data_IF_320915634530
#
_entry.id   IF_320915634530
#
_cell.length_a   1.000
_cell.length_b   1.000
_cell.length_c   1.000
_cell.angle_alpha   90.00
_cell.angle_beta   90.00
_cell.angle_gamma   90.00
#
_symmetry.space_group_name_H-M   'P 1'
#
loop_
_entity.id
_entity.type
_entity.pdbx_description
1 polymer ?
#
# COMPACT_ATOMS: atom_id res chain seq x y z
N UNK A 1 1.63 -87.83 -22.88
CA UNK A 1 2.29 -87.36 -21.83
C UNK A 1 3.87 -86.59 -22.83
N UNK A 2 4.54 -87.18 -23.99
CA UNK A 2 5.50 -86.62 -24.36
C UNK A 2 5.21 -84.60 -25.01
N UNK A 3 3.73 -84.50 -25.41
CA UNK A 3 3.67 -83.30 -26.42
C UNK A 3 3.31 -82.38 -25.07
N UNK A 4 2.48 -82.98 -24.13
CA UNK A 4 2.24 -82.57 -22.64
C UNK A 4 4.06 -81.38 -21.88
N UNK A 5 4.90 -82.17 -21.88
CA UNK A 5 6.90 -81.94 -21.78
C UNK A 5 6.80 -81.24 -22.76
N UNK A 6 6.71 -80.92 -24.10
CA UNK A 6 7.15 -80.76 -24.65
C UNK A 6 6.73 -79.02 -24.65
N UNK A 7 5.12 -78.84 -24.75
CA UNK A 7 4.36 -77.48 -24.80
C UNK A 7 5.05 -76.93 -23.49
N UNK A 8 5.01 -77.48 -21.92
CA UNK A 8 5.70 -76.85 -21.40
C UNK A 8 7.16 -76.07 -21.46
N UNK A 9 7.78 -77.31 -21.36
CA UNK A 9 9.10 -76.36 -22.32
C UNK A 9 9.55 -75.64 -22.99
N UNK A 10 8.49 -75.40 -24.16
CA UNK A 10 8.52 -74.56 -25.25
C UNK A 10 7.48 -73.00 -24.77
N UNK A 11 6.75 -73.53 -23.88
CA UNK A 11 6.03 -71.80 -22.90
C UNK A 11 6.72 -71.51 -22.08
N UNK A 12 7.79 -72.57 -21.10
CA UNK A 12 8.64 -71.82 -20.68
C UNK A 12 10.21 -71.25 -20.49
N UNK A 13 10.46 -71.45 -22.23
CA UNK A 13 11.39 -70.97 -22.97
C UNK A 13 10.88 -69.17 -23.33
N UNK A 14 9.46 -69.82 -24.07
CA UNK A 14 9.19 -68.43 -24.27
C UNK A 14 8.72 -67.05 -23.52
N UNK A 15 8.26 -67.84 -21.88
CA UNK A 15 8.30 -66.81 -20.80
C UNK A 15 9.27 -66.38 -20.52
N UNK A 16 10.46 -67.21 -20.56
CA UNK A 16 11.58 -66.91 -19.52
C UNK A 16 12.53 -66.14 -20.51
N UNK A 17 12.84 -66.78 -22.23
CA UNK A 17 13.57 -66.07 -22.72
C UNK A 17 12.78 -65.11 -23.51
N UNK A 18 11.97 -64.66 -23.94
CA UNK A 18 11.51 -63.97 -24.82
C UNK A 18 10.77 -62.55 -24.19
N UNK A 19 8.94 -63.48 -23.44
CA UNK A 19 8.35 -62.48 -22.91
C UNK A 19 8.97 -61.66 -20.96
N UNK A 20 10.19 -61.84 -20.87
CA UNK A 20 10.63 -61.81 -19.40
C UNK A 20 11.49 -60.63 -19.55
N UNK A 21 11.93 -60.85 -20.61
CA UNK A 21 13.30 -59.87 -20.69
C UNK A 21 12.95 -58.58 -21.47
N UNK A 22 11.36 -58.44 -22.38
CA UNK A 22 10.84 -57.51 -22.91
C UNK A 22 9.84 -56.83 -21.91
N UNK A 23 9.27 -57.42 -20.61
CA UNK A 23 8.89 -57.01 -20.24
C UNK A 23 9.87 -55.96 -18.89
N UNK A 24 11.01 -56.36 -18.43
CA UNK A 24 12.36 -55.72 -17.72
C UNK A 24 12.80 -54.94 -18.86
N UNK A 25 12.98 -54.52 -20.29
CA UNK A 25 13.35 -53.72 -21.15
C UNK A 25 12.01 -52.35 -21.44
N UNK A 26 10.93 -52.55 -21.13
CA UNK A 26 9.65 -51.73 -21.10
C UNK A 26 9.83 -51.11 -19.37
N UNK A 27 9.55 -51.69 -18.78
CA UNK A 27 10.02 -51.48 -17.49
C UNK A 27 11.03 -50.02 -17.25
N UNK A 28 12.23 -50.95 -17.83
CA UNK A 28 13.36 -49.83 -17.83
C UNK A 28 12.95 -48.44 -18.42
N UNK A 29 12.42 -48.55 -19.45
CA UNK A 29 11.96 -47.65 -20.40
C UNK A 29 11.53 -46.19 -19.09
N UNK A 30 10.51 -46.90 -19.00
CA UNK A 30 9.29 -46.33 -18.24
C UNK A 30 9.95 -45.95 -17.11
N UNK A 31 11.00 -46.26 -16.39
CA UNK A 31 11.55 -45.87 -15.12
C UNK A 31 13.16 -45.07 -15.75
N UNK A 32 13.15 -44.62 -16.15
CA UNK A 32 14.36 -43.97 -16.53
C UNK A 32 14.16 -42.92 -16.81
N UNK A 33 12.86 -42.20 -17.54
CA UNK A 33 12.76 -40.41 -16.97
C UNK A 33 12.72 -40.48 -15.31
N UNK A 34 12.39 -41.30 -14.82
CA UNK A 34 11.77 -40.80 -13.33
C UNK A 34 13.45 -40.55 -12.53
N UNK A 35 14.47 -41.80 -13.02
CA UNK A 35 15.42 -41.88 -12.22
C UNK A 35 16.68 -41.11 -12.78
N UNK A 36 16.45 -40.17 -14.36
CA UNK A 36 17.30 -38.92 -14.34
C UNK A 36 16.29 -37.90 -13.91
N UNK A 37 15.02 -37.49 -13.48
CA UNK A 37 14.92 -36.60 -12.75
C UNK A 37 14.90 -36.29 -11.36
N UNK A 38 15.23 -37.33 -10.79
CA UNK A 38 15.79 -37.50 -8.89
C UNK A 38 16.96 -37.14 -9.33
N UNK A 39 17.63 -38.03 -9.96
CA UNK A 39 19.24 -37.82 -9.86
C UNK A 39 19.80 -36.29 -10.00
N UNK A 40 18.89 -35.91 -11.26
CA UNK A 40 19.29 -34.30 -11.36
C UNK A 40 18.38 -33.17 -9.87
N UNK A 41 17.35 -33.73 -9.47
CA UNK A 41 16.96 -33.22 -8.51
C UNK A 41 17.61 -33.66 -7.32
N UNK A 42 18.37 -34.21 -6.72
CA UNK A 42 19.16 -34.72 -5.89
C UNK A 42 20.76 -33.72 -5.75
N UNK A 43 21.20 -33.41 -7.24
CA UNK A 43 22.76 -33.09 -7.86
C UNK A 43 22.01 -31.56 -7.44
N UNK A 44 21.12 -31.17 -8.02
CA UNK A 44 20.93 -29.56 -7.54
C UNK A 44 20.43 -29.48 -5.72
N UNK A 45 20.29 -30.01 -5.26
CA UNK A 45 20.54 -29.99 -3.81
C UNK A 45 21.41 -29.92 -3.19
N UNK A 46 21.91 -31.19 -4.10
CA UNK A 46 23.70 -31.22 -3.34
C UNK A 46 24.37 -29.79 -3.44
N UNK A 47 24.51 -29.92 -4.84
CA UNK A 47 25.47 -28.50 -4.78
C UNK A 47 24.74 -27.38 -4.60
N UNK A 48 23.09 -26.98 -4.29
CA UNK A 48 22.99 -25.78 -3.48
C UNK A 48 23.20 -25.96 -2.25
N UNK A 49 23.81 -26.76 -1.10
CA UNK A 49 24.09 -26.57 -0.25
C UNK A 49 25.92 -26.75 0.05
N UNK A 50 26.39 -27.05 -0.99
CA UNK A 50 28.06 -27.01 -1.07
C UNK A 50 28.00 -25.73 -1.32
N UNK A 51 27.34 -24.76 -2.16
CA UNK A 51 27.28 -23.66 -2.36
C UNK A 51 27.48 -22.55 -1.48
N UNK A 52 26.90 -23.18 -0.03
CA UNK A 52 26.83 -22.06 1.13
C UNK A 52 28.16 -22.33 1.59
N UNK A 53 28.20 -20.86 2.17
CA UNK A 53 29.73 -20.84 3.21
C UNK A 53 29.65 -21.42 4.42
N UNK A 54 30.70 -22.37 4.72
CA UNK A 54 30.98 -23.23 5.50
C UNK A 54 31.80 -22.28 7.18
N UNK A 55 32.07 -21.58 6.85
CA UNK A 55 32.98 -20.73 7.62
C UNK A 55 32.06 -18.97 8.55
N UNK A 56 31.65 -19.31 9.60
CA UNK A 56 30.87 -18.58 10.22
C UNK A 56 31.55 -16.60 10.12
N UNK A 57 32.52 -16.40 9.35
CA UNK A 57 33.27 -15.18 9.01
C UNK A 57 32.52 -15.34 7.43
N UNK A 58 32.84 -16.10 6.83
CA UNK A 58 32.13 -16.50 5.26
C UNK A 58 30.21 -15.88 5.30
N UNK A 59 30.12 -16.35 6.36
CA UNK A 59 28.35 -16.38 6.62
C UNK A 59 27.77 -14.98 7.19
N UNK A 60 28.83 -14.10 7.79
CA UNK A 60 28.72 -13.11 8.45
C UNK A 60 28.81 -12.18 7.47
N UNK A 61 29.86 -12.08 6.04
CA UNK A 61 30.09 -11.40 5.29
C UNK A 61 29.50 -11.48 4.35
N UNK A 62 28.55 -12.52 3.43
CA UNK A 62 27.49 -12.34 2.88
C UNK A 62 26.04 -12.06 3.32
N UNK A 63 25.29 -12.12 4.66
CA UNK A 63 23.98 -11.39 5.31
C UNK A 63 24.84 -10.30 5.33
N UNK A 64 25.90 -9.64 5.73
CA UNK A 64 26.26 -8.32 5.78
C UNK A 64 25.69 -7.70 4.29
N UNK A 65 25.75 -8.33 3.22
CA UNK A 65 25.48 -8.00 1.87
C UNK A 65 24.15 -8.15 1.18
N UNK A 66 23.88 -9.06 2.04
CA UNK A 66 22.02 -9.44 2.07
C UNK A 66 21.53 -8.05 2.62
N UNK A 67 21.78 -7.80 3.95
CA UNK A 67 21.03 -6.89 4.85
C UNK A 67 20.92 -5.56 4.07
N UNK A 68 22.16 -5.04 3.43
CA UNK A 68 22.30 -3.94 2.93
C UNK A 68 20.55 -4.23 1.74
N UNK A 69 20.91 -5.03 0.56
CA UNK A 69 19.54 -5.33 -0.20
C UNK A 69 17.91 -5.15 0.95
N UNK A 70 18.21 -6.24 1.68
CA UNK A 70 17.34 -6.29 2.74
C UNK A 70 16.58 -5.03 3.15
N UNK A 71 17.46 -3.94 3.59
CA UNK A 71 17.30 -3.03 3.90
C UNK A 71 16.30 -1.91 2.67
N UNK A 72 17.02 -1.68 2.18
CA UNK A 72 16.22 -0.90 0.85
C UNK A 72 14.65 -1.87 0.21
N UNK A 73 15.13 -2.91 0.30
CA UNK A 73 13.13 -3.40 -0.42
C UNK A 73 12.50 -3.02 0.96
N UNK A 74 13.21 -3.01 2.38
CA UNK A 74 12.04 -2.25 3.40
C UNK A 74 11.75 -1.11 3.06
N UNK A 75 12.87 -0.45 2.98
CA UNK A 75 12.41 1.02 2.32
C UNK A 75 11.26 1.32 1.33
N UNK A 76 11.54 0.57 0.30
CA UNK A 76 10.98 0.46 -0.97
C UNK A 76 9.73 0.18 -1.14
N UNK A 77 8.97 -0.97 -0.36
CA UNK A 77 8.28 -1.30 0.29
C UNK A 77 7.31 -0.75 1.23
N UNK A 78 7.80 0.24 2.33
CA UNK A 78 7.54 1.48 2.60
C UNK A 78 6.86 2.26 1.96
N UNK A 79 7.59 2.89 1.15
CA UNK A 79 6.87 4.08 0.37
C UNK A 79 5.48 3.41 -0.84
N UNK A 80 6.08 2.40 -1.48
CA UNK A 80 5.02 1.77 -1.70
C UNK A 80 3.68 1.64 -1.07
N UNK A 81 3.38 1.27 -0.20
CA UNK A 81 2.55 1.16 1.13
C UNK A 81 2.33 2.33 1.45
N UNK A 82 2.43 3.24 1.40
CA UNK A 82 2.29 4.91 1.58
C UNK A 82 1.56 5.00 0.59
N UNK A 83 2.17 5.05 -0.50
CA UNK A 83 1.32 5.35 -2.05
C UNK A 83 0.81 4.77 -2.76
N UNK A 84 0.09 3.39 -2.14
CA UNK A 84 -1.05 2.77 -2.28
C UNK A 84 -1.93 3.46 -1.22
N UNK A 85 -1.88 3.28 0.13
CA UNK A 85 -2.50 4.19 0.68
C UNK A 85 -3.08 5.63 0.22
N UNK A 86 -2.37 6.38 -0.47
CA UNK A 86 -2.72 7.54 -0.83
C UNK A 86 -4.02 7.43 -1.83
N UNK A 87 -3.36 6.54 -3.25
CA UNK A 87 -4.46 6.74 -4.05
C UNK A 87 -5.57 5.95 -4.19
N UNK A 88 -5.65 4.87 -2.88
CA UNK A 88 -6.98 4.42 -2.55
C UNK A 88 -7.62 5.48 -1.90
N UNK A 89 -7.13 6.75 -1.19
CA UNK A 89 -8.19 8.14 -0.92
C UNK A 89 -8.44 8.83 -2.11
N UNK A 90 -7.52 9.13 -2.76
CA UNK A 90 -7.47 10.27 -3.46
C UNK A 90 -7.71 9.91 -5.05
N UNK A 91 -7.73 8.81 -5.84
CA UNK A 91 -7.93 8.33 -6.82
C UNK A 91 -8.90 7.30 -7.13
N UNK A 92 -9.26 6.21 -6.31
CA UNK A 92 -10.57 5.53 -6.45
C UNK A 92 -11.86 5.61 -5.61
N UNK A 93 -12.04 6.33 -4.82
CA UNK A 93 -12.85 6.62 -4.14
C UNK A 93 -13.29 4.76 -3.25
N UNK A 94 -12.47 4.06 -3.16
CA UNK A 94 -12.48 2.71 -2.43
C UNK A 94 -12.46 2.64 -0.93
N UNK A 95 -11.57 3.56 -0.55
CA UNK A 95 -11.61 3.93 1.01
C UNK A 95 -12.96 3.81 1.63
N UNK A 96 -13.98 3.22 1.65
CA UNK A 96 -14.90 3.54 2.38
C UNK A 96 -15.16 4.17 3.06
N UNK A 97 -14.20 4.71 4.34
CA UNK A 97 -14.00 4.54 5.61
C UNK A 97 -13.54 6.28 5.38
N UNK A 98 -12.60 6.78 4.76
CA UNK A 98 -12.67 7.97 4.47
C UNK A 98 -13.54 8.71 3.66
N UNK A 99 -14.26 8.36 2.61
CA UNK A 99 -15.69 8.49 2.50
C UNK A 99 -16.74 8.98 3.24
N UNK A 100 -16.67 8.03 3.94
CA UNK A 100 -17.59 7.77 5.41
C UNK A 100 -17.38 8.98 6.50
N UNK A 101 -16.38 9.23 6.80
CA UNK A 101 -15.45 10.49 7.36
C UNK A 101 -15.75 11.57 6.78
N UNK A 102 -15.73 11.76 5.38
CA UNK A 102 -15.71 12.89 4.48
C UNK A 102 -16.95 13.50 4.63
N UNK A 103 -18.33 12.52 4.11
CA UNK A 103 -19.29 12.52 4.12
C UNK A 103 -19.78 12.97 5.53
N UNK A 104 -19.37 12.34 6.70
CA UNK A 104 -19.80 13.09 7.93
C UNK A 104 -19.48 14.73 8.33
N UNK A 105 -18.60 14.87 7.46
CA UNK A 105 -18.14 16.26 7.86
C UNK A 105 -19.02 17.23 6.86
N UNK A 106 -19.29 16.65 5.75
CA UNK A 106 -20.15 17.73 4.64
C UNK A 106 -21.59 17.80 5.68
N UNK A 107 -22.17 16.82 5.87
CA UNK A 107 -23.62 16.76 6.92
C UNK A 107 -23.45 18.01 7.86
N UNK A 108 -22.11 17.56 8.82
CA UNK A 108 -22.34 18.49 9.73
C UNK A 108 -21.75 20.17 9.24
N UNK A 109 -21.13 19.89 8.41
CA UNK A 109 -21.00 21.76 7.54
C UNK A 109 -22.48 22.24 7.49
N UNK A 110 -23.33 21.41 6.78
CA UNK A 110 -24.69 21.65 6.58
C UNK A 110 -25.41 21.77 7.49
N UNK A 111 -25.57 20.79 8.08
CA UNK A 111 -26.59 21.13 9.62
C UNK A 111 -25.91 22.32 10.56
N UNK A 112 -25.02 22.67 10.14
CA UNK A 112 -24.71 23.72 11.07
C UNK A 112 -24.64 24.87 10.67
N UNK A 113 -25.15 25.40 9.57
CA UNK A 113 -25.38 26.37 8.73
C UNK A 113 -26.84 26.31 8.56
N UNK A 114 -27.97 25.39 8.84
CA UNK A 114 -29.02 25.03 9.35
C UNK A 114 -29.23 26.03 10.40
N UNK A 115 -28.67 25.09 11.59
CA UNK A 115 -28.79 25.99 12.58
C UNK A 115 -28.12 27.15 13.02
N UNK A 116 -27.33 27.47 12.43
CA UNK A 116 -26.79 29.36 12.57
C UNK A 116 -28.11 30.31 12.14
N UNK A 117 -28.56 29.71 11.06
CA UNK A 117 -29.61 30.85 10.00
C UNK A 117 -30.97 30.63 10.82
N UNK A 118 -31.84 29.34 11.70
CA UNK A 118 -32.58 29.34 12.08
C UNK A 118 -32.25 29.79 13.54
N UNK A 119 -31.28 30.02 14.42
CA UNK A 119 -30.97 30.86 15.45
C UNK A 119 -30.07 31.76 15.34
N UNK A 120 -30.44 32.43 14.00
CA UNK A 120 -29.56 33.81 14.44
C UNK A 120 -30.57 35.12 14.56
N UNK A 121 -29.93 35.77 15.51
CA UNK A 121 -31.19 36.94 15.78
C UNK A 121 -29.91 38.49 15.41
N UNK A 122 -31.07 39.57 15.07
CA UNK A 122 -30.89 40.76 14.76
C UNK A 122 -30.35 41.49 16.24
N UNK A 123 -30.99 40.47 17.72
CA UNK A 123 -31.06 41.62 18.91
C UNK A 123 -29.45 41.50 19.16
N UNK A 124 -29.24 40.19 18.89
CA UNK A 124 -27.68 39.18 19.59
C UNK A 124 -26.90 39.93 18.68
N UNK A 125 -27.14 40.07 17.64
CA UNK A 125 -26.13 40.70 16.53
C UNK A 125 -25.89 42.14 16.74
N UNK A 126 -26.72 42.97 16.63
CA UNK A 126 -26.96 44.16 17.01
C UNK A 126 -26.16 44.89 18.21
N UNK A 127 -26.43 44.23 19.76
CA UNK A 127 -25.63 44.32 20.88
C UNK A 127 -23.81 43.81 20.37
N UNK A 128 -23.94 42.75 20.19
CA UNK A 128 -22.46 42.35 19.35
C UNK A 128 -21.55 43.82 18.43
N UNK A 129 -22.45 43.91 17.35
CA UNK A 129 -21.90 45.22 16.58
C UNK A 129 -21.83 46.92 17.46
N UNK A 130 -22.93 47.19 18.25
CA UNK A 130 -22.89 47.74 19.46
C UNK A 130 -21.44 48.32 20.14
N UNK A 131 -21.24 46.71 20.58
CA UNK A 131 -19.90 46.71 21.66
C UNK A 131 -18.66 47.26 20.77
N UNK A 132 -18.40 47.09 19.54
CA UNK A 132 -17.60 47.52 19.29
C UNK A 132 -17.64 48.91 18.66
N UNK A 133 -18.70 49.75 19.28
CA UNK A 133 -18.84 51.29 19.04
C UNK A 133 -19.22 51.64 19.73
N UNK A 134 -18.82 51.41 21.04
CA UNK A 134 -19.17 52.29 22.53
C UNK A 134 -19.53 53.70 22.47
N UNK A 135 -18.71 54.83 21.12
CA UNK A 135 -19.72 55.85 21.39
C UNK A 135 -20.95 55.53 20.96
N UNK A 136 -21.57 55.04 19.77
CA UNK A 136 -22.72 55.30 19.28
C UNK A 136 -23.62 54.31 20.15
N UNK A 137 -25.10 54.69 20.01
CA UNK A 137 -26.01 53.64 20.48
C UNK A 137 -26.97 53.39 19.39
N UNK A 138 -26.55 52.84 17.88
CA UNK A 138 -27.67 52.98 16.66
C UNK A 138 -26.47 52.02 16.00
N UNK A 139 -26.76 51.13 15.41
CA UNK A 139 -26.34 50.26 14.85
C UNK A 139 -26.67 50.01 13.48
N UNK A 140 -26.08 50.86 12.15
CA UNK A 140 -27.11 50.21 10.69
C UNK A 140 -26.91 48.91 10.68
N UNK A 141 -27.59 48.78 9.77
CA UNK A 141 -28.63 47.26 9.65
C UNK A 141 -27.20 47.01 8.56
N UNK A 142 -26.45 47.54 7.72
CA UNK A 142 -24.73 47.28 7.17
C UNK A 142 -24.29 46.80 8.49
N UNK A 143 -23.79 46.98 9.31
CA UNK A 143 -23.34 46.72 10.26
C UNK A 143 -24.18 45.27 11.15
N UNK A 144 -24.43 45.22 11.23
CA UNK A 144 -25.79 44.03 11.71
C UNK A 144 -24.95 43.04 10.59
N UNK A 145 -25.41 43.11 9.39
CA UNK A 145 -25.25 42.06 8.25
C UNK A 145 -23.34 41.95 8.39
N UNK A 146 -22.93 43.02 8.45
CA UNK A 146 -21.90 42.39 8.34
C UNK A 146 -20.96 41.58 9.69
N UNK A 147 -21.45 41.87 11.03
CA UNK A 147 -21.06 41.23 12.08
C UNK A 147 -21.69 39.92 11.77
N UNK A 148 -23.09 39.90 11.12
CA UNK A 148 -23.26 38.24 10.93
C UNK A 148 -22.86 37.19 10.29
N UNK A 149 -22.40 37.97 9.11
CA UNK A 149 -21.23 37.20 8.35
C UNK A 149 -20.11 36.44 8.93
N UNK A 150 -19.34 37.83 9.47
CA UNK A 150 -18.39 37.28 10.50
C UNK A 150 -19.06 35.92 11.94
N UNK A 151 -19.61 36.47 12.07
CA UNK A 151 -20.20 35.15 13.02
C UNK A 151 -20.47 34.06 12.44
N UNK A 152 -21.29 33.96 10.89
CA UNK A 152 -21.54 32.30 10.43
C UNK A 152 -19.91 31.87 10.51
N UNK A 153 -19.20 32.73 9.64
CA UNK A 153 -18.10 32.45 8.75
C UNK A 153 -17.10 31.61 9.91
N UNK A 154 -17.09 32.27 11.27
CA UNK A 154 -16.47 31.60 12.16
C UNK A 154 -16.61 30.44 13.01
N UNK A 155 -18.16 30.51 12.95
CA UNK A 155 -18.98 29.41 13.56
C UNK A 155 -18.49 27.83 12.31
N UNK A 156 -19.24 28.68 10.96
CA UNK A 156 -18.69 27.34 10.37
C UNK A 156 -16.93 26.92 10.47
N UNK A 157 -16.03 27.98 10.59
CA UNK A 157 -14.75 27.46 10.66
C UNK A 157 -14.35 26.72 11.59
N UNK A 158 -15.08 27.22 13.15
CA UNK A 158 -15.04 25.84 14.30
C UNK A 158 -15.46 24.78 13.79
N UNK A 159 -15.99 24.43 13.11
CA UNK A 159 -17.13 23.13 12.66
C UNK A 159 -16.15 22.38 11.71
N UNK A 160 -15.47 23.58 10.87
CA UNK A 160 -14.78 22.41 9.19
C UNK A 160 -13.48 22.26 10.09
N UNK A 161 -12.87 22.92 11.40
CA UNK A 161 -11.71 22.86 11.56
C UNK A 161 -11.81 21.72 12.39
N UNK A 162 -12.58 21.36 13.71
CA UNK A 162 -12.49 20.40 14.31
C UNK A 162 -13.42 19.01 13.55
N UNK A 163 -14.01 18.91 12.54
CA UNK A 163 -14.06 17.61 11.48
C UNK A 163 -12.99 17.46 10.69
N UNK A 164 -12.31 18.24 10.02
CA UNK A 164 -11.02 18.14 9.66
C UNK A 164 -10.07 17.41 10.31
N UNK A 165 -9.68 18.23 11.91
CA UNK A 165 -9.15 16.97 12.72
C UNK A 165 -9.18 15.41 12.96
N UNK A 166 -10.77 15.44 13.27
CA UNK A 166 -11.05 14.18 12.93
C UNK A 166 -11.13 13.08 12.09
N UNK A 167 -11.55 13.99 10.62
CA UNK A 167 -10.75 13.02 9.40
C UNK A 167 -9.66 12.84 9.69
N UNK A 168 -8.76 13.32 9.74
CA UNK A 168 -7.05 13.13 9.91
C UNK A 168 -6.50 12.22 10.79
N UNK A 169 -7.14 12.06 11.85
CA UNK A 169 -7.17 11.18 12.97
C UNK A 169 -7.30 9.84 12.72
N UNK A 170 -9.24 9.70 12.27
CA UNK A 170 -9.37 8.37 11.78
C UNK A 170 -8.59 7.92 10.54
N UNK A 171 -8.37 8.63 9.55
CA UNK A 171 -7.08 8.11 8.55
C UNK A 171 -5.98 7.89 9.05
N UNK A 172 -4.66 8.49 9.86
CA UNK A 172 -3.71 7.89 10.54
C UNK A 172 -3.98 6.99 11.82
N UNK A 173 -4.81 7.02 12.08
CA UNK A 173 -5.19 5.39 12.83
C UNK A 173 -5.21 4.47 11.84
N UNK A 174 -6.30 4.49 11.11
CA UNK A 174 -6.24 3.59 9.89
C UNK A 174 -4.69 2.68 9.73
N UNK A 175 -4.35 4.07 8.82
CA UNK A 175 -2.91 3.85 8.17
C UNK A 175 -2.18 3.30 9.50
N UNK A 176 -1.68 3.64 10.22
CA UNK A 176 -1.19 3.40 11.54
C UNK A 176 -1.31 1.55 11.45
N UNK A 177 -2.39 1.25 11.89
CA UNK A 177 -2.83 -0.06 12.15
C UNK A 177 -2.27 -1.06 10.63
N UNK A 178 -2.30 -0.53 9.97
CA UNK A 178 -2.25 -1.49 8.02
C UNK A 178 -0.91 -1.40 8.28
N UNK A 179 0.30 -0.53 8.66
CA UNK A 179 1.34 0.03 8.78
C UNK A 179 2.34 -1.11 9.75
N UNK A 180 1.81 -1.51 10.60
CA UNK A 180 2.20 -2.78 11.77
C UNK A 180 1.94 -3.64 11.09
N UNK A 181 0.87 -4.11 10.53
CA UNK A 181 0.20 -5.72 10.19
C UNK A 181 0.87 -5.61 8.71
N UNK A 182 2.00 -4.90 8.09
CA UNK A 182 2.82 -5.37 6.71
C UNK A 182 4.02 -5.99 6.69
N UNK A 183 3.90 -6.94 6.27
CA UNK A 183 5.13 -7.73 6.08
C UNK A 183 6.23 -7.21 6.59
N UNK A 184 7.07 -5.92 6.12
CA UNK A 184 8.56 -5.07 5.68
C UNK A 184 8.18 -4.46 7.55
N UNK A 185 7.05 -4.52 7.97
CA UNK A 185 7.43 -3.89 9.36
C UNK A 185 8.17 -5.03 10.10
N UNK A 186 7.10 -5.99 10.32
CA UNK A 186 8.11 -7.23 11.21
C UNK A 186 9.56 -7.80 10.56
N UNK A 187 10.01 -7.37 9.33
CA UNK A 187 10.87 -7.44 9.20
C UNK A 187 11.80 -6.55 9.16
N UNK A 188 11.80 -4.82 9.53
CA UNK A 188 11.99 -4.18 10.12
C UNK A 188 12.52 -3.99 11.13
N UNK A 189 11.30 -4.64 11.73
CA UNK A 189 11.63 -5.02 13.54
C UNK A 189 12.63 -6.18 13.76
N UNK A 190 12.91 -7.45 12.94
CA UNK A 190 13.55 -8.02 12.99
C UNK A 190 15.18 -7.75 12.76
N UNK A 191 15.44 -6.81 11.87
CA UNK A 191 16.68 -6.33 11.80
C UNK A 191 17.20 -5.37 12.30
N UNK A 192 16.07 -4.57 12.53
CA UNK A 192 16.80 -3.74 14.02
C UNK A 192 16.94 -3.44 15.36
N UNK A 193 15.92 -4.50 16.08
CA UNK A 193 15.11 -4.34 17.00
C UNK A 193 14.16 -3.47 17.47
N UNK A 194 13.72 -2.85 16.62
CA UNK A 194 12.87 -1.63 16.98
C UNK A 194 12.04 -1.42 15.75
N UNK A 195 11.30 -0.31 15.33
CA UNK A 195 10.83 0.12 14.49
C UNK A 195 11.22 0.85 13.59
N UNK A 196 12.50 1.43 13.85
CA UNK A 196 13.41 2.84 13.31
C UNK A 196 12.50 4.16 13.40
N UNK A 197 11.72 4.18 14.38
CA UNK A 197 10.71 5.76 14.51
C UNK A 197 9.61 5.73 13.58
N UNK A 198 9.40 4.82 13.23
CA UNK A 198 7.95 4.80 11.95
C UNK A 198 7.08 5.40 12.23
N UNK A 199 6.71 4.79 13.53
CA UNK A 199 5.50 5.36 14.34
C UNK A 199 5.47 6.18 14.93
N UNK A 200 6.67 6.62 15.63
CA UNK A 200 6.71 8.27 15.67
C UNK A 200 7.13 9.46 14.64
N UNK A 201 7.10 8.80 13.56
CA UNK A 201 7.24 9.80 12.56
C UNK A 201 5.66 9.88 11.72
N UNK A 202 4.93 8.75 11.78
CA UNK A 202 3.69 8.57 11.15
C UNK A 202 2.67 10.08 12.39
N UNK A 203 3.02 10.00 13.41
CA UNK A 203 2.39 10.35 14.68
C UNK A 203 2.66 12.09 14.48
N UNK A 204 4.10 12.64 13.96
CA UNK A 204 4.71 13.99 13.61
C UNK A 204 3.77 14.19 12.21
N UNK A 205 3.86 13.40 11.72
CA UNK A 205 3.02 13.93 10.04
C UNK A 205 1.68 13.93 10.61
N UNK A 206 1.18 13.12 10.91
CA UNK A 206 -0.81 13.10 10.92
C UNK A 206 -0.62 15.05 12.18
N UNK A 207 -0.03 15.34 12.82
CA UNK A 207 0.09 16.49 13.49
C UNK A 207 0.32 17.88 12.53
N UNK A 208 1.11 17.53 11.78
CA UNK A 208 1.83 18.43 10.41
C UNK A 208 0.18 18.56 9.88
N UNK A 209 0.10 17.50 9.13
CA UNK A 209 -1.28 17.46 8.43
C UNK A 209 -2.34 18.04 9.01
N UNK A 210 -2.98 17.97 10.08
CA UNK A 210 -3.68 18.59 10.94
C UNK A 210 -3.46 19.92 11.11
N UNK A 211 -2.11 20.48 11.27
CA UNK A 211 -2.39 22.01 11.62
C UNK A 211 -2.31 22.65 10.20
N UNK A 212 -1.89 22.04 9.08
CA UNK A 212 -2.09 22.27 7.38
C UNK A 212 -3.62 22.49 7.14
N UNK A 213 -4.73 21.29 7.52
CA UNK A 213 -5.56 21.37 7.37
C UNK A 213 -6.43 22.53 8.18
N UNK A 214 -6.09 22.40 9.46
CA UNK A 214 -6.52 23.42 9.89
C UNK A 214 -6.59 25.07 9.47
N UNK A 215 -5.15 25.10 8.93
CA UNK A 215 -4.84 26.54 8.48
C UNK A 215 -5.33 26.64 7.05
N UNK A 216 -6.05 25.76 6.16
CA UNK A 216 -6.88 25.93 5.15
C UNK A 216 -7.80 25.85 5.67
N UNK A 217 -8.80 25.04 6.47
CA UNK A 217 -9.87 25.60 6.74
C UNK A 217 -10.32 27.26 7.13
N UNK A 218 -9.07 27.64 7.58
CA UNK A 218 -9.05 28.94 7.58
C UNK A 218 -9.31 30.03 6.85
N UNK A 219 -8.44 29.23 5.81
CA UNK A 219 -8.25 30.16 4.35
C UNK A 219 -9.77 29.93 3.87
N UNK A 220 -10.27 28.96 3.63
CA UNK A 220 -11.48 28.77 2.92
C UNK A 220 -12.43 29.42 3.51
N UNK A 221 -12.79 29.42 4.85
CA UNK A 221 -13.93 30.01 5.46
C UNK A 221 -13.89 31.61 6.00
N UNK A 222 -12.49 32.56 5.33
CA UNK A 222 -12.62 33.60 5.00
C UNK A 222 -13.11 34.04 4.03
N UNK A 223 -13.12 33.00 2.79
CA UNK A 223 -13.86 33.86 1.63
C UNK A 223 -15.28 33.81 2.48
N UNK A 224 -15.93 32.85 2.85
CA UNK A 224 -17.55 32.95 3.08
C UNK A 224 -17.65 34.60 3.67
N UNK A 225 -16.92 35.46 4.30
CA UNK A 225 -16.84 36.46 4.71
C UNK A 225 -17.35 37.72 4.03
N UNK A 226 -16.85 37.23 2.80
CA UNK A 226 -16.36 38.25 1.24
C UNK A 226 -18.20 37.53 0.35
N UNK A 227 -19.16 38.27 0.24
CA UNK A 227 -19.84 38.48 -0.78
C UNK A 227 -19.72 37.92 -1.99
N UNK A 228 -20.25 37.09 -2.80
CA UNK A 228 -20.53 37.08 -4.04
C UNK A 228 -20.60 38.12 -4.96
N UNK A 229 -20.09 37.94 -5.97
CA UNK A 229 -20.29 39.07 -7.11
C UNK A 229 -21.69 38.79 -7.72
N UNK A 230 -22.58 37.76 -7.57
CA UNK A 230 -23.78 37.32 -8.29
C UNK A 230 -24.72 37.61 -7.19
N UNK A 231 -24.28 38.28 -6.02
CA UNK A 231 -25.22 38.92 -5.26
C UNK A 231 -25.34 40.09 -4.89
N UNK A 232 -24.73 40.43 -6.04
CA UNK A 232 -25.02 42.42 -6.09
C UNK A 232 -25.66 41.79 -7.42
N UNK A 233 -25.58 41.17 -8.54
CA UNK A 233 -25.96 41.60 -9.92
C UNK A 233 -27.89 41.29 -9.88
N UNK A 234 -27.78 42.56 -10.89
CA UNK A 234 -29.28 42.96 -11.62
C UNK A 234 -30.27 41.82 -11.73
N UNK A 235 -31.45 42.24 -11.07
CA UNK A 235 -32.49 41.05 -11.95
C UNK A 235 -32.60 39.88 -10.59
N UNK A 236 -31.35 39.47 -10.21
CA UNK A 236 -31.42 38.63 -9.33
C UNK A 236 -31.90 38.60 -7.65
N UNK A 237 -32.23 37.27 -7.24
CA UNK A 237 -33.19 37.53 -5.97
C UNK A 237 -32.80 38.04 -4.64
N UNK A 238 -31.25 37.77 -4.82
CA UNK A 238 -30.48 38.65 -3.74
C UNK A 238 -30.67 39.99 -3.62
N UNK A 239 -30.70 40.66 -4.68
CA UNK A 239 -30.48 42.27 -4.70
C UNK A 239 -31.89 42.99 -4.28
N UNK A 240 -33.13 41.71 -5.34
CA UNK A 240 -34.39 42.25 -4.71
C UNK A 240 -34.58 42.19 -3.17
N UNK A 241 -34.43 40.97 -2.18
CA UNK A 241 -34.25 40.85 -0.81
C UNK A 241 -34.01 41.65 -0.15
N UNK A 242 -32.53 41.91 -0.52
CA UNK A 242 -31.46 42.86 -0.12
C UNK A 242 -32.28 44.57 0.30
N UNK A 243 -33.19 44.77 -0.91
CA UNK A 243 -33.63 45.86 -1.23
C UNK A 243 -35.03 46.04 -0.26
N UNK A 244 -35.63 45.17 -0.48
CA UNK A 244 -36.95 44.84 0.31
C UNK A 244 -36.64 45.00 2.21
N UNK A 245 -35.46 44.32 2.41
CA UNK A 245 -34.59 44.23 3.81
C UNK A 245 -34.16 45.64 4.65
N UNK A 246 -33.47 46.06 3.26
CA UNK A 246 -33.37 47.52 3.86
C UNK A 246 -34.06 48.46 3.61
N UNK A 247 -35.32 48.23 2.86
CA UNK A 247 -36.43 49.47 2.93
C UNK A 247 -37.45 49.01 3.89
N UNK A 248 -37.34 47.87 4.29
CA UNK A 248 -38.09 47.40 5.55
C UNK A 248 -37.81 47.65 7.32
N UNK A 249 -36.28 47.75 7.53
CA UNK A 249 -35.75 47.89 8.47
C UNK A 249 -35.28 49.34 8.64
N UNK A 250 -35.21 50.04 7.53
CA UNK A 250 -34.82 51.15 7.33
C UNK A 250 -36.07 52.60 8.12
N UNK A 251 -37.27 52.00 7.57
CA UNK A 251 -38.76 52.48 7.83
C UNK A 251 -38.77 53.27 9.03
N UNK A 252 -38.14 53.05 10.35
CA UNK A 252 -38.01 53.00 11.23
C UNK A 252 -37.18 53.45 12.20
N UNK A 253 -37.28 54.23 13.01
CA UNK A 253 -35.68 54.91 13.53
C UNK A 253 -35.50 54.11 14.92
N UNK A 254 -36.10 52.95 15.16
CA UNK A 254 -36.35 52.52 15.99
C UNK A 254 -35.70 50.49 15.66
N UNK A 255 -35.63 50.13 17.13
CA UNK A 255 -35.05 48.88 17.03
C UNK A 255 -35.86 47.86 16.69
N UNK A 256 -37.41 48.26 16.97
CA UNK A 256 -38.07 47.16 16.19
C UNK A 256 -38.29 46.94 15.48
N UNK A 257 -38.18 48.28 14.18
CA UNK A 257 -38.45 47.60 12.72
C UNK A 257 -37.21 46.76 12.27
N UNK A 258 -35.61 47.12 12.79
CA UNK A 258 -35.30 46.03 12.54
C UNK A 258 -35.28 44.33 12.80
N UNK A 259 -35.89 43.84 14.22
CA UNK A 259 -36.20 42.81 14.46
C UNK A 259 -37.64 42.50 13.64
N UNK A 260 -38.46 43.24 13.18
CA UNK A 260 -39.37 42.97 12.47
C UNK A 260 -38.95 42.48 11.05
N UNK A 261 -37.41 43.05 10.68
CA UNK A 261 -37.04 42.67 9.04
C UNK A 261 -35.95 40.96 9.37
N UNK A 262 -35.96 40.60 10.53
CA UNK A 262 -35.02 39.59 11.35
C UNK A 262 -35.69 38.01 10.06
N UNK A 263 -37.20 38.05 9.65
CA UNK A 263 -36.92 36.70 8.50
C UNK A 263 -36.74 36.93 7.53
N UNK A 264 -36.64 38.35 6.76
CA UNK A 264 -35.87 38.47 5.80
C UNK A 264 -34.26 38.85 5.85
N UNK A 265 -33.80 39.03 6.81
CA UNK A 265 -32.30 39.00 6.76
C UNK A 265 -31.82 37.61 7.40
N UNK A 266 -32.70 36.64 7.44
CA UNK A 266 -32.47 34.99 7.91
C UNK A 266 -32.13 34.66 5.93
N UNK A 267 -33.40 35.14 5.34
CA UNK A 267 -33.27 34.43 4.01
C UNK A 267 -32.28 35.48 3.15
N UNK A 268 -31.84 36.35 3.56
CA UNK A 268 -30.73 36.95 2.60
C UNK A 268 -29.17 36.01 3.03
N UNK A 269 -29.18 36.05 4.23
CA UNK A 269 -27.49 35.08 4.99
C UNK A 269 -27.88 33.86 4.04
N UNK A 270 -29.24 33.15 3.97
CA UNK A 270 -29.15 32.01 3.36
C UNK A 270 -28.87 31.98 2.21
N UNK A 271 -29.33 32.47 1.65
CA UNK A 271 -29.25 32.86 -0.41
C UNK A 271 -27.64 32.85 -0.51
N UNK A 272 -26.80 33.41 0.27
CA UNK A 272 -25.10 33.70 0.09
C UNK A 272 -24.47 32.68 0.90
N UNK A 273 -24.70 32.48 1.82
CA UNK A 273 -23.95 31.09 2.60
C UNK A 273 -24.29 29.69 2.08
N UNK A 274 -25.32 29.12 1.65
CA UNK A 274 -25.60 27.71 1.13
C UNK A 274 -24.78 27.52 0.10
N UNK A 275 -24.97 28.40 -1.62
CA UNK A 275 -23.75 27.74 -2.06
C UNK A 275 -22.47 28.11 -1.91
N UNK A 276 -21.74 28.90 -1.16
CA UNK A 276 -21.10 29.01 -0.62
C UNK A 276 -20.03 27.98 0.16
N UNK A 277 -21.51 27.50 1.00
CA UNK A 277 -20.88 25.73 1.54
C UNK A 277 -20.90 24.96 0.52
N UNK A 278 -21.79 24.58 -0.06
CA UNK A 278 -22.22 24.01 -1.04
C UNK A 278 -20.86 23.96 -2.41
N UNK A 279 -20.10 24.81 -2.43
CA UNK A 279 -19.05 24.77 -3.41
C UNK A 279 -17.67 24.00 -2.41
N UNK A 280 -17.45 24.90 -1.02
CA UNK A 280 -16.87 24.42 -0.79
C UNK A 280 -16.22 22.31 -0.55
N UNK A 281 -17.88 22.00 0.08
CA UNK A 281 -17.60 21.07 0.45
C UNK A 281 -17.67 19.81 -0.62
N UNK A 282 -18.52 20.25 -1.77
CA UNK A 282 -18.52 19.68 -2.96
C UNK A 282 -17.60 19.34 -3.62
N UNK A 283 -16.23 20.82 -3.62
CA UNK A 283 -15.93 21.11 -4.91
C UNK A 283 -14.32 21.33 -4.64
N UNK A 284 -14.28 22.03 -3.69
CA UNK A 284 -12.91 22.65 -3.48
C UNK A 284 -12.19 22.07 -2.40
N UNK A 285 -12.80 21.22 -1.09
CA UNK A 285 -12.51 21.15 0.21
C UNK A 285 -11.84 19.35 -0.11
N UNK A 286 -12.53 19.13 -0.74
CA UNK A 286 -12.01 17.60 -0.87
C UNK A 286 -10.27 17.32 -1.62
N UNK A 287 -10.27 18.45 -2.96
CA UNK A 287 -8.92 18.79 -3.69
C UNK A 287 -8.07 19.09 -2.47
N UNK A 288 -8.01 20.33 -1.51
CA UNK A 288 -7.56 21.04 -0.18
C UNK A 288 -6.93 19.19 0.37
N UNK A 289 -8.07 18.64 1.45
CA UNK A 289 -7.69 17.51 2.11
C UNK A 289 -6.69 16.58 1.18
N UNK A 290 -6.88 16.08 -0.54
CA UNK A 290 -6.45 15.13 -1.07
C UNK A 290 -4.62 15.89 -0.97
N UNK A 291 -4.40 17.08 -1.32
CA UNK A 291 -3.01 17.78 -1.63
C UNK A 291 -2.21 17.57 -0.30
N UNK A 292 -2.93 17.94 0.69
CA UNK A 292 -2.66 17.87 2.23
C UNK A 292 -2.17 16.76 2.44
N UNK A 293 -2.34 15.85 2.02
CA UNK A 293 -2.37 14.45 2.19
C UNK A 293 -0.92 13.86 1.81
N UNK A 294 -1.07 13.94 0.32
CA UNK A 294 0.12 13.95 -0.78
C UNK A 294 1.57 14.37 0.36
N UNK A 295 1.11 15.81 0.37
CA UNK A 295 2.61 16.82 0.41
C UNK A 295 3.03 16.39 1.93
N UNK A 296 2.09 15.82 2.72
CA UNK A 296 2.77 15.65 4.08
C UNK A 296 2.86 13.82 4.58
N UNK A 297 2.88 13.12 3.19
CA UNK A 297 2.50 11.47 3.54
C UNK A 297 4.52 11.02 2.61
N UNK A 298 3.99 11.57 1.22
CA UNK A 298 5.08 11.42 -0.02
C UNK A 298 6.49 11.71 0.70
N UNK A 299 6.33 13.27 0.08
CA UNK A 299 8.09 13.63 0.41
C UNK A 299 8.32 13.35 1.93
N UNK A 300 7.90 13.17 3.02
CA UNK A 300 8.53 12.60 4.26
C UNK A 300 8.73 10.79 3.79
N UNK A 301 8.19 10.30 3.11
CA UNK A 301 8.12 8.53 3.29
C UNK A 301 9.53 8.44 2.69
N UNK A 302 9.70 9.13 1.32
CA UNK A 302 10.87 8.49 0.85
C UNK A 302 12.41 9.00 1.85
N UNK A 303 11.89 9.87 2.82
CA UNK A 303 12.60 10.63 3.51
C UNK A 303 12.98 9.76 4.35
N UNK A 304 12.47 9.10 5.31
CA UNK A 304 12.57 8.02 6.12
C UNK A 304 12.96 6.71 5.74
N UNK A 305 12.40 6.17 4.76
CA UNK A 305 13.05 5.37 3.86
C UNK A 305 14.97 5.19 3.24
N UNK A 306 15.29 6.34 3.26
CA UNK A 306 16.33 6.86 2.85
C UNK A 306 16.93 6.60 4.51
N UNK A 307 16.51 7.44 5.80
CA UNK A 307 16.80 6.92 6.94
C UNK A 307 17.32 5.33 7.36
N UNK A 308 16.00 4.41 6.88
CA UNK A 308 16.27 3.38 7.53
C UNK A 308 17.41 2.76 6.42
N UNK A 309 17.48 2.87 5.12
CA UNK A 309 18.88 2.55 4.47
C UNK A 309 20.22 2.89 5.52
N UNK A 310 20.13 4.36 5.60
CA UNK A 310 20.97 4.41 6.70
C UNK A 310 21.38 4.06 7.58
N UNK A 311 20.59 3.15 8.50
CA UNK A 311 20.57 2.07 9.35
C UNK A 311 20.88 0.91 9.55
N UNK A 312 22.15 0.69 8.45
CA UNK A 312 22.50 -0.70 8.11
C UNK A 312 24.00 -0.79 9.52
N UNK A 313 24.68 0.13 10.18
CA UNK A 313 25.60 -0.41 10.88
C UNK A 313 24.65 -0.40 12.25
N UNK A 314 23.61 -0.22 12.83
CA UNK A 314 23.01 -0.44 13.82
C UNK A 314 22.21 -2.21 13.49
N UNK A 315 21.85 -2.24 12.22
CA UNK A 315 20.72 -3.36 11.57
C UNK A 315 22.42 -4.54 11.59
N UNK A 316 23.37 -4.10 11.39
CA UNK A 316 25.14 -5.10 11.67
C UNK A 316 25.09 -5.24 12.99
N UNK A 317 25.20 -4.58 14.13
CA UNK A 317 25.34 -4.96 15.55
C UNK A 317 24.44 -5.41 16.29
N UNK A 318 23.08 -5.40 15.93
CA UNK A 318 21.96 -6.12 16.07
C UNK A 318 21.95 -7.75 15.91
N UNK A 319 21.65 -7.48 14.25
CA UNK A 319 22.12 -9.00 13.45
C UNK A 319 23.74 -9.44 14.07
N UNK A 320 24.66 -8.99 14.52
CA UNK A 320 25.92 -9.76 14.93
C UNK A 320 25.85 -10.58 16.26
N UNK A 321 24.77 -9.87 16.94
CA UNK A 321 24.19 -10.66 18.00
C UNK A 321 23.33 -11.58 18.20
N UNK A 322 22.22 -11.64 16.89
CA UNK A 322 21.50 -12.84 16.86
C UNK A 322 22.45 -13.66 15.70
N UNK A 323 23.16 -13.18 14.91
CA UNK A 323 24.06 -14.37 13.91
C UNK A 323 24.73 -15.60 14.55
N UNK A 324 25.29 -15.15 15.72
CA UNK A 324 26.15 -15.88 16.61
C UNK A 324 25.46 -17.51 16.41
N UNK A 325 24.31 -17.08 16.99
CA UNK A 325 23.03 -18.36 17.50
C UNK A 325 22.58 -18.83 15.78
N UNK A 326 22.07 -17.59 14.97
CA UNK A 326 21.55 -17.78 13.84
C UNK A 326 22.35 -18.71 12.61
N UNK A 327 23.28 -18.65 13.02
CA UNK A 327 24.75 -18.93 12.15
C UNK A 327 25.14 -20.61 12.56
N UNK A 328 24.92 -20.77 13.58
CA UNK A 328 25.37 -22.27 14.35
C UNK A 328 24.30 -23.21 14.28
N UNK A 329 22.61 -22.63 14.16
CA UNK A 329 21.66 -22.85 14.22
C UNK A 329 21.34 -23.37 12.60
N UNK A 330 22.13 -22.73 11.14
CA UNK A 330 21.99 -22.69 10.26
C UNK A 330 22.76 -23.62 9.91
N UNK A 331 23.83 -23.59 10.60
CA UNK A 331 25.21 -24.76 10.22
C UNK A 331 24.42 -26.05 10.49
N UNK A 332 24.27 -26.32 11.76
CA UNK A 332 23.40 -27.44 11.87
C UNK A 332 22.25 -28.29 11.14
N UNK A 333 21.78 -27.11 10.48
CA UNK A 333 20.64 -27.56 9.82
C UNK A 333 20.95 -28.15 8.29
N UNK A 334 22.25 -27.30 7.90
CA UNK A 334 22.41 -27.77 6.61
C UNK A 334 23.50 -28.87 6.84
N UNK A 335 23.71 -29.05 7.76
CA UNK A 335 24.65 -30.65 8.34
C UNK A 335 23.59 -31.94 8.60
N UNK A 336 22.69 -31.30 9.09
CA UNK A 336 21.92 -32.33 8.70
C UNK A 336 21.13 -32.79 7.67
N UNK A 337 20.59 -31.79 6.60
CA UNK A 337 20.43 -32.20 5.48
C UNK A 337 21.38 -32.52 4.57
N UNK A 338 22.37 -32.27 4.71
CA UNK A 338 23.52 -33.13 3.91
C UNK A 338 23.54 -34.27 4.64
N UNK A 339 23.37 -35.27 5.56
CA UNK A 339 23.68 -36.05 6.00
C UNK A 339 22.23 -37.09 5.75
N UNK A 340 21.07 -36.16 5.59
CA UNK A 340 19.66 -36.96 5.28
C UNK A 340 19.65 -37.04 3.31
N UNK A 341 20.48 -36.09 3.00
CA UNK A 341 20.18 -35.95 1.50
C UNK A 341 21.40 -37.21 0.95
N UNK A 342 22.58 -37.18 1.97
CA UNK A 342 23.49 -38.47 1.72
C UNK A 342 22.69 -39.84 2.18
N UNK A 343 21.90 -40.12 2.46
CA UNK A 343 21.29 -41.28 2.78
C UNK A 343 20.25 -41.34 1.98
N UNK A 344 19.58 -40.37 1.26
CA UNK A 344 18.60 -40.39 0.07
C UNK A 344 18.79 -40.66 -1.28
N UNK A 345 20.23 -40.32 -1.16
CA UNK A 345 21.29 -40.42 -2.51
C UNK A 345 21.56 -42.05 -2.53
N UNK A 346 22.13 -42.47 -1.15
CA UNK A 346 22.82 -44.13 -0.96
C UNK A 346 21.23 -45.04 -1.36
N UNK A 347 19.99 -44.79 -0.35
CA UNK A 347 18.85 -45.04 -0.97
C UNK A 347 18.64 -45.62 -2.36
N UNK A 348 18.82 -44.32 -3.13
CA UNK A 348 18.50 -44.31 -4.28
C UNK A 348 19.43 -45.30 -5.42
N UNK A 349 20.78 -45.17 -5.11
CA UNK A 349 22.00 -45.81 -5.97
C UNK A 349 21.59 -47.38 -5.14
N UNK A 350 21.41 -47.85 -4.09
CA UNK A 350 20.98 -48.94 -3.79
C UNK A 350 19.64 -49.63 -4.41
N UNK A 351 18.58 -48.80 -4.98
CA UNK A 351 17.68 -49.80 -5.31
C UNK A 351 18.42 -49.77 -6.77
N UNK A 352 18.73 -48.33 -7.56
CA UNK A 352 19.01 -48.78 -8.66
C UNK A 352 20.01 -49.96 -9.22
N UNK A 353 20.76 -49.95 -8.42
CA UNK A 353 22.12 -51.22 -8.71
C UNK A 353 21.01 -52.38 -8.40
N UNK A 354 20.28 -52.42 -7.73
CA UNK A 354 19.24 -53.67 -7.77
C UNK A 354 18.71 -54.22 -8.54
N UNK A 355 18.22 -53.09 -9.33
CA UNK A 355 17.23 -52.73 -10.51
C UNK A 355 18.40 -53.41 -11.85
N UNK A 356 19.17 -52.49 -11.73
CA UNK A 356 20.36 -52.47 -12.53
C UNK A 356 21.15 -53.80 -12.83
N UNK A 357 21.49 -55.06 -11.71
CA UNK A 357 21.74 -56.21 -11.28
C UNK A 357 21.10 -57.46 -12.21
N UNK A 358 19.60 -56.69 -11.87
CA UNK A 358 18.01 -57.90 -12.58
C UNK A 358 18.37 -57.40 -13.91
N UNK A 359 18.26 -56.27 -14.86
CA UNK A 359 18.64 -56.01 -16.46
C UNK A 359 19.77 -56.84 -16.82
N UNK A 360 20.78 -56.68 -16.06
CA UNK A 360 22.18 -57.09 -16.44
C UNK A 360 22.20 -59.14 -15.99
N UNK A 361 21.48 -59.95 -15.44
CA UNK A 361 21.10 -61.01 -15.45
C UNK A 361 19.76 -61.37 -16.78
N UNK A 362 19.65 -60.15 -17.34
CA UNK A 362 18.33 -60.88 -18.39
C UNK A 362 18.84 -60.01 -19.62
N UNK A 363 20.79 -60.00 -19.95
CA UNK A 363 21.78 -59.43 -21.18
C UNK A 363 20.86 -58.24 -21.12
N UNK A 364 20.81 -56.73 -20.97
CA UNK A 364 20.01 -55.70 -21.33
C UNK A 364 21.14 -55.02 -20.64
N UNK A 365 22.18 -54.66 -20.77
CA UNK A 365 23.41 -54.01 -20.35
C UNK A 365 23.38 -52.79 -21.11
N UNK A 366 22.55 -52.69 -22.07
CA UNK A 366 22.08 -51.21 -22.78
C UNK A 366 21.29 -50.31 -22.30
N UNK A 367 20.56 -50.85 -20.97
CA UNK A 367 19.13 -50.35 -20.50
C UNK A 367 19.38 -50.10 -18.82
N UNK A 368 20.87 -50.09 -18.52
CA UNK A 368 21.07 -49.33 -16.81
C UNK A 368 20.57 -47.98 -16.82
N UNK A 369 19.93 -48.41 -15.32
CA UNK A 369 19.26 -46.99 -15.32
C UNK A 369 20.50 -45.97 -14.43
N UNK A 370 20.57 -44.98 -14.47
CA UNK A 370 21.62 -44.09 -14.25
C UNK A 370 21.62 -43.91 -12.85
N UNK A 371 23.43 -44.31 -11.97
CA UNK A 371 23.62 -44.47 -10.68
C UNK A 371 24.56 -42.72 -10.23
N UNK A 372 23.94 -42.45 -8.90
CA UNK A 372 24.80 -41.25 -8.95
C UNK A 372 26.33 -41.11 -8.39
N UNK A 373 27.56 -40.99 -9.06
CA UNK A 373 28.60 -41.01 -8.66
C UNK A 373 29.54 -40.16 -7.60
N UNK A 374 30.41 -40.71 -6.81
CA UNK A 374 31.36 -39.23 -6.19
C UNK A 374 31.74 -38.46 -7.28
N UNK A 375 32.11 -38.94 -8.34
CA UNK A 375 32.38 -37.39 -9.67
C UNK A 375 31.53 -36.41 -9.81
N UNK A 376 29.88 -37.22 -9.74
CA UNK A 376 29.18 -36.34 -10.32
C UNK A 376 28.91 -35.32 -9.03
N UNK A 377 28.76 -35.56 -7.47
CA UNK A 377 29.47 -34.68 -6.26
C UNK A 377 30.25 -33.44 -6.15
N UNK A 378 31.31 -33.81 -6.81
CA UNK A 378 32.19 -33.03 -7.14
C UNK A 378 32.64 -31.98 -8.85
N UNK A 379 31.75 -32.38 -9.78
CA UNK A 379 31.22 -31.78 -10.97
C UNK A 379 30.67 -30.53 -10.74
N UNK A 380 30.89 -28.92 -10.07
CA UNK A 380 30.28 -28.33 -10.49
C UNK A 380 29.89 -28.42 -11.50
N UNK A 381 28.23 -27.41 -11.82
CA UNK A 381 27.38 -27.40 -13.45
C UNK A 381 28.45 -26.20 -13.60
N UNK A 382 29.05 -26.44 -14.68
CA UNK A 382 29.18 -25.75 -15.81
C UNK A 382 28.01 -24.78 -15.90
N UNK A 383 27.97 -23.48 -15.02
CA UNK A 383 27.27 -22.55 -15.78
C UNK A 383 27.29 -21.72 -17.10
N UNK A 384 26.25 -22.57 -17.95
CA UNK A 384 25.83 -21.62 -19.45
C UNK A 384 25.36 -20.62 -18.84
N UNK A 385 25.81 -19.44 -18.95
CA UNK A 385 25.67 -18.49 -18.96
C UNK A 385 24.82 -17.97 -20.15
N UNK A 386 23.75 -18.32 -19.84
CA UNK A 386 22.43 -18.27 -20.89
C UNK A 386 22.76 -16.23 -20.66
N UNK A 387 23.19 -15.69 -21.51
CA UNK A 387 23.21 -13.94 -21.33
C UNK A 387 21.67 -13.89 -21.63
N UNK A 388 20.94 -12.63 -20.54
CA UNK A 388 19.64 -12.76 -21.08
C UNK A 388 19.42 -11.45 -21.44
N UNK A 389 19.70 -11.19 -22.94
CA UNK A 389 19.92 -10.59 -24.20
C UNK A 389 19.34 -10.77 -24.78
N UNK A 390 18.37 -11.73 -24.87
CA UNK A 390 17.63 -11.53 -26.07
C UNK A 390 15.54 -12.01 -25.38
N UNK A 391 15.45 -11.35 -24.55
CA UNK A 391 14.10 -10.83 -24.52
C UNK A 391 13.55 -9.67 -23.36
N UNK A 392 12.63 -9.10 -24.33
CA UNK A 392 11.84 -8.22 -23.34
C UNK A 392 12.37 -6.54 -23.23
N UNK A 393 13.27 -5.83 -24.33
CA UNK A 393 13.66 -4.84 -24.97
C UNK A 393 13.19 -4.34 -26.11
N UNK A 394 13.44 -5.63 -27.21
CA UNK A 394 12.76 -5.65 -28.64
C UNK A 394 11.19 -5.53 -28.91
N UNK A 395 10.38 -5.96 -27.32
CA UNK A 395 8.61 -5.53 -27.72
C UNK A 395 8.18 -4.48 -27.14
N UNK A 396 8.93 -3.42 -26.49
CA UNK A 396 8.61 -2.45 -26.28
C UNK A 396 8.67 -1.18 -27.00
N UNK A 397 10.05 -1.17 -28.27
CA UNK A 397 9.71 -0.68 -29.48
C UNK A 397 8.87 -0.44 -30.19
N UNK A 398 8.32 -1.87 -30.72
CA UNK A 398 7.50 -2.34 -32.27
C UNK A 398 6.22 -1.71 -31.54
N UNK A 399 5.42 -1.01 -30.48
CA UNK A 399 4.47 -0.48 -29.74
C UNK A 399 4.66 1.17 -29.57
N UNK A 400 5.84 1.60 -29.98
CA UNK A 400 5.87 3.07 -29.43
C UNK A 400 5.94 3.46 -31.36
N UNK A 401 6.26 2.79 -32.16
CA UNK A 401 6.20 3.16 -33.90
C UNK A 401 4.72 3.36 -34.39
N UNK A 402 3.93 2.53 -33.79
CA UNK A 402 2.60 2.39 -35.03
C UNK A 402 1.46 3.46 -34.45
N UNK A 403 2.00 4.23 -33.84
CA UNK A 403 0.87 5.50 -33.45
C UNK A 403 1.38 6.85 -33.66
N UNK A 404 2.17 7.08 -34.68
CA UNK A 404 2.97 8.40 -34.93
C UNK A 404 2.88 8.36 -36.18
N UNK A 405 1.67 7.94 -37.25
CA UNK A 405 1.52 7.87 -38.69
C UNK A 405 0.31 8.22 -39.30
N UNK A 406 -0.63 8.98 -38.74
CA UNK A 406 -1.63 9.98 -39.97
C UNK A 406 -1.86 11.13 -39.34
N UNK A 407 -0.90 12.33 -40.21
CA UNK A 407 -1.34 13.52 -40.25
C UNK A 407 -0.33 14.10 -41.45
N UNK A 408 -0.73 14.20 -42.91
CA UNK A 408 -0.60 14.81 -43.99
C UNK A 408 -1.53 14.37 -45.12
N UNK A 409 -2.03 15.32 -45.39
CA UNK A 409 -2.67 15.52 -46.86
C UNK A 409 -4.09 16.58 -46.68
#
# INVERSE_FOLDING_TARGET
DSGVEEFRNAMTRYLMEEKRPQLFEVLAKDLQPFCISLRESYLKAWWDLESQPREVNALKEYQLRQLNTELKQIGDDFCKHIEKELNLVVASDENLAFEKDFKKLQHRMISRLDVLIKSFSVGETHKRAQASHKRNAVVPIMGILAEAFYYLANELEAVLVEASKELMDNFFYQLYERVRQADYYSKLYRLLGNDNGVEQNLERWCERAKAALVNESKTECDRYIRERPEFYSEGTVSVFQLRQVLQEACRGYDYESMVKAEPAIRQLLKIDFEPKLKETILRTYRPTVNKTLIHHLLEPSHTLANYILQQHEKACEHLAKTLDKEASAQLEANEKQKVELKEKIEAYNQAVKGINQCLEMMKLDRQTLPEISEMDLFTLPVVIEVNPADSLQQKFADISESENGFVSS
#
